data_IF_770685455554
#
_entry.id   IF_770685455554
#
_cell.length_a   1.000
_cell.length_b   1.000
_cell.length_c   1.000
_cell.angle_alpha   90.00
_cell.angle_beta   90.00
_cell.angle_gamma   90.00
#
_symmetry.space_group_name_H-M   'P 1'
#
loop_
_entity.id
_entity.type
_entity.pdbx_description
1 polymer ?
#
# COMPACT_ATOMS: atom_id res chain seq x y z
N UNK A 1 33.18 54.49 2.98
CA UNK A 1 33.20 54.16 4.27
C UNK A 1 32.23 53.28 4.55
N UNK A 2 31.82 51.69 4.81
CA UNK A 2 31.52 51.21 4.92
C UNK A 2 30.63 51.10 6.67
N UNK A 3 29.75 51.20 6.88
CA UNK A 3 29.03 50.94 8.80
C UNK A 3 28.97 49.97 8.42
N UNK A 4 29.68 49.32 9.41
CA UNK A 4 29.43 47.47 9.93
C UNK A 4 28.13 47.85 10.97
N UNK A 5 27.29 47.30 10.55
CA UNK A 5 25.51 47.44 11.54
C UNK A 5 26.00 45.91 12.15
N UNK A 6 25.82 46.37 13.56
CA UNK A 6 25.76 45.36 14.42
C UNK A 6 24.38 45.29 14.63
N UNK A 7 23.48 44.28 13.98
CA UNK A 7 22.40 44.12 14.15
C UNK A 7 22.34 42.59 15.39
N UNK A 8 22.32 43.24 16.23
CA UNK A 8 21.82 42.39 17.51
C UNK A 8 20.43 42.32 17.58
N UNK A 9 19.64 41.61 16.68
CA UNK A 9 18.18 41.83 16.82
C UNK A 9 17.81 40.35 18.26
N UNK A 10 16.84 41.38 18.71
CA UNK A 10 15.78 40.68 19.76
C UNK A 10 15.32 39.15 18.95
N UNK A 11 15.36 37.95 19.26
CA UNK A 11 14.75 36.83 18.56
C UNK A 11 12.89 37.53 18.62
N UNK A 12 12.64 37.57 17.81
CA UNK A 12 11.13 38.19 17.68
C UNK A 12 10.15 36.99 18.63
N UNK A 13 9.86 37.38 19.56
CA UNK A 13 9.06 35.76 20.33
C UNK A 13 7.59 35.77 19.71
N UNK A 14 7.10 35.88 18.57
CA UNK A 14 6.33 35.87 16.99
C UNK A 14 6.85 34.63 16.70
N UNK A 15 8.24 34.70 16.58
CA UNK A 15 9.02 33.59 15.86
C UNK A 15 9.06 32.36 16.19
N UNK A 16 9.35 32.96 17.35
CA UNK A 16 9.80 31.52 18.33
C UNK A 16 8.40 31.08 18.68
N UNK A 17 7.19 31.39 18.88
CA UNK A 17 6.49 30.24 19.16
C UNK A 17 5.83 29.73 17.32
N UNK A 18 5.96 30.43 16.45
CA UNK A 18 5.30 30.08 15.58
C UNK A 18 6.55 28.69 15.14
N UNK A 19 7.78 29.11 15.14
CA UNK A 19 9.12 27.79 14.74
C UNK A 19 8.40 26.29 15.99
N UNK A 20 8.22 26.63 17.40
CA UNK A 20 7.63 25.63 18.71
C UNK A 20 6.30 24.92 17.84
N UNK A 21 5.58 25.84 17.25
CA UNK A 21 4.18 25.34 16.75
C UNK A 21 4.44 24.27 15.39
N UNK A 22 5.13 24.67 14.93
CA UNK A 22 5.52 24.02 13.30
C UNK A 22 6.05 22.28 13.95
N UNK A 23 7.12 22.68 14.70
CA UNK A 23 7.94 21.66 15.31
C UNK A 23 6.98 20.86 15.93
N UNK A 24 5.93 21.13 16.50
CA UNK A 24 5.10 20.05 17.47
C UNK A 24 4.14 19.81 16.29
N UNK A 25 4.05 20.03 15.24
CA UNK A 25 3.28 20.03 14.45
C UNK A 25 3.86 19.13 13.81
N UNK A 26 4.88 18.85 13.07
CA UNK A 26 5.76 18.48 12.57
C UNK A 26 5.89 16.98 13.06
N UNK A 27 6.12 16.87 14.59
CA UNK A 27 6.72 15.77 15.39
C UNK A 27 5.16 14.71 15.60
N UNK A 28 4.05 15.84 15.80
CA UNK A 28 2.55 14.75 15.77
C UNK A 28 2.47 13.83 14.35
N UNK A 29 2.63 14.77 13.05
CA UNK A 29 2.59 14.16 12.23
C UNK A 29 3.22 12.83 11.87
N UNK A 30 4.72 12.82 11.98
CA UNK A 30 5.86 12.39 12.47
C UNK A 30 5.42 10.60 12.92
N UNK A 31 4.95 11.24 14.52
CA UNK A 31 4.35 9.86 15.23
C UNK A 31 2.71 9.24 14.87
N UNK A 32 2.15 10.12 14.08
CA UNK A 32 1.27 9.12 13.50
C UNK A 32 1.33 8.51 12.05
N UNK A 33 2.58 9.02 11.34
CA UNK A 33 2.72 8.19 10.35
C UNK A 33 3.78 6.78 10.91
N UNK A 34 4.25 6.91 11.84
CA UNK A 34 4.88 5.80 12.81
C UNK A 34 4.01 4.85 12.90
N UNK A 35 3.11 5.31 13.77
CA UNK A 35 1.77 4.46 14.33
C UNK A 35 0.90 3.74 12.88
N UNK A 36 0.95 4.56 12.30
CA UNK A 36 0.15 4.02 10.78
C UNK A 36 1.13 2.81 10.34
N UNK A 37 2.10 2.82 10.48
CA UNK A 37 3.16 2.15 9.53
C UNK A 37 3.18 0.60 10.37
N UNK A 38 3.18 0.69 11.42
CA UNK A 38 3.68 -0.38 12.53
C UNK A 38 1.61 -0.89 11.67
N UNK A 39 0.82 -0.26 12.41
CA UNK A 39 -0.82 -0.84 12.22
C UNK A 39 -0.77 -1.98 10.71
N UNK A 40 -0.06 -1.11 9.51
CA UNK A 40 0.15 -1.70 8.39
C UNK A 40 1.17 -3.06 8.48
N UNK A 41 2.26 -2.66 9.08
CA UNK A 41 3.29 -4.15 9.28
C UNK A 41 2.12 -4.84 9.83
N UNK A 42 1.59 -4.78 11.15
CA UNK A 42 0.95 -6.00 11.78
C UNK A 42 -0.33 -6.75 11.16
N UNK A 43 -0.73 -6.28 10.15
CA UNK A 43 -2.21 -6.35 9.45
C UNK A 43 -1.44 -7.23 8.03
N UNK A 44 -0.50 -6.57 7.62
CA UNK A 44 0.58 -7.15 6.45
C UNK A 44 0.96 -8.80 7.14
N UNK A 45 1.59 -8.79 8.29
CA UNK A 45 2.13 -9.50 9.10
C UNK A 45 0.74 -11.01 9.69
N UNK A 46 -0.13 -9.93 9.77
CA UNK A 46 -1.25 -11.42 9.90
C UNK A 46 -2.15 -11.95 9.23
N UNK A 47 -1.60 -11.61 7.85
CA UNK A 47 -2.10 -12.07 6.78
C UNK A 47 -1.25 -13.94 6.67
N UNK A 48 -1.91 -14.55 7.33
CA UNK A 48 -1.31 -15.73 6.57
C UNK A 48 -1.71 -16.50 5.57
N UNK A 49 -0.79 -17.05 4.43
CA UNK A 49 -0.81 -17.15 3.39
C UNK A 49 -0.83 -18.75 3.61
N UNK A 50 -1.32 -19.31 4.43
CA UNK A 50 -1.32 -20.99 4.16
C UNK A 50 -2.52 -21.28 3.43
N UNK A 51 -2.29 -21.74 2.72
CA UNK A 51 -3.63 -22.89 1.68
C UNK A 51 -4.45 -22.91 3.13
N UNK A 52 -5.98 -22.51 2.54
CA UNK A 52 -6.97 -22.87 2.71
C UNK A 52 -7.57 -24.02 2.36
N UNK A 53 -7.72 -24.74 3.53
CA UNK A 53 -8.00 -26.61 2.49
C UNK A 53 -9.18 -26.31 2.06
N UNK A 54 -9.50 -26.96 0.69
CA UNK A 54 -10.25 -26.77 -0.07
C UNK A 54 -11.01 -27.79 0.99
N UNK A 55 -12.43 -26.88 1.14
CA UNK A 55 -13.95 -27.70 1.87
C UNK A 55 -13.92 -26.72 3.16
N UNK A 56 -13.70 -25.72 3.92
CA UNK A 56 -14.23 -24.85 4.83
C UNK A 56 -15.49 -24.34 4.10
N UNK A 57 -16.72 -24.47 4.87
CA UNK A 57 -17.81 -24.14 3.93
C UNK A 57 -17.65 -22.14 4.08
N UNK A 58 -18.11 -21.73 2.51
CA UNK A 58 -18.27 -20.89 2.23
C UNK A 58 -19.70 -20.01 3.08
N UNK A 59 -19.91 -19.43 4.31
CA UNK A 59 -21.25 -18.43 4.36
C UNK A 59 -20.34 -17.53 5.61
N UNK A 60 -19.17 -16.98 4.94
CA UNK A 60 -18.71 -15.22 5.05
C UNK A 60 -18.64 -14.95 3.98
N UNK A 61 -19.66 -14.50 3.46
CA UNK A 61 -19.95 -13.98 1.87
C UNK A 61 -19.35 -12.61 1.96
N UNK A 62 -19.38 -11.70 3.23
CA UNK A 62 -19.13 -10.95 3.62
C UNK A 62 -17.28 -9.95 4.09
N UNK A 63 -16.58 -11.07 4.43
CA UNK A 63 -15.57 -11.26 4.46
C UNK A 63 -14.24 -11.17 3.43
N UNK A 64 -13.62 -10.10 3.05
CA UNK A 64 -12.78 -10.71 1.72
C UNK A 64 -11.66 -11.39 2.55
N UNK A 65 -10.99 -12.48 1.64
CA UNK A 65 -9.44 -13.16 2.15
C UNK A 65 -8.48 -12.93 2.36
N UNK A 66 -7.47 -13.13 3.55
CA UNK A 66 -6.68 -11.98 3.22
C UNK A 66 -5.43 -11.89 1.88
N UNK A 67 -5.46 -13.27 1.05
CA UNK A 67 -5.12 -13.22 -0.24
C UNK A 67 -5.78 -12.12 -1.08
N UNK A 68 -7.34 -12.19 -1.67
CA UNK A 68 -8.06 -10.81 -1.80
C UNK A 68 -7.31 -9.28 -1.38
N UNK A 69 -7.32 -9.35 0.17
CA UNK A 69 -6.96 -8.04 0.10
C UNK A 69 -5.61 -7.55 0.20
N UNK A 70 -4.72 -8.48 0.07
CA UNK A 70 -2.98 -8.15 -0.67
C UNK A 70 -2.99 -8.33 -2.25
N UNK A 71 -3.98 -8.97 -3.08
CA UNK A 71 -4.22 -8.74 -4.03
C UNK A 71 -5.24 -7.41 -4.99
N UNK A 72 -5.87 -6.84 -4.07
CA UNK A 72 -6.73 -5.66 -4.06
C UNK A 72 -5.46 -4.58 -4.09
N UNK A 73 -4.34 -4.76 -2.96
CA UNK A 73 -3.12 -3.64 -2.02
C UNK A 73 -2.62 -3.58 -3.55
N UNK A 74 -1.96 -5.11 -3.99
CA UNK A 74 -0.64 -4.84 -5.08
C UNK A 74 -1.52 -4.19 -6.18
N UNK A 75 -2.89 -4.66 -6.56
CA UNK A 75 -3.28 -4.12 -7.58
C UNK A 75 -3.96 -1.99 -7.45
N UNK A 76 -3.70 -1.53 -6.15
CA UNK A 76 -3.63 -0.04 -6.43
C UNK A 76 -2.36 0.37 -6.51
N UNK A 77 -1.48 -0.15 -5.87
CA UNK A 77 0.08 0.14 -6.31
C UNK A 77 0.46 -0.13 -7.68
N UNK A 78 0.13 -1.08 -8.63
CA UNK A 78 0.08 -1.05 -9.94
C UNK A 78 -0.72 0.04 -10.30
N UNK A 79 -1.73 0.45 -10.20
CA UNK A 79 -2.84 1.72 -10.83
C UNK A 79 -1.80 3.38 -10.34
N UNK A 80 -1.25 3.25 -9.61
CA UNK A 80 -0.13 4.46 -8.76
C UNK A 80 0.57 4.81 -9.43
N UNK A 81 1.36 3.19 -10.85
CA UNK A 81 2.70 3.48 -10.71
C UNK A 81 2.05 3.98 -12.76
N UNK A 82 0.73 3.19 -13.04
CA UNK A 82 0.77 3.30 -14.38
C UNK A 82 0.13 4.79 -14.71
N UNK A 83 -0.27 5.40 -13.53
CA UNK A 83 -0.80 6.53 -13.74
C UNK A 83 0.59 7.60 -13.39
N UNK A 84 1.53 7.24 -13.36
CA UNK A 84 2.76 8.03 -13.51
C UNK A 84 3.13 8.02 -15.23
N UNK A 85 3.07 7.07 -16.10
CA UNK A 85 3.40 7.06 -17.10
C UNK A 85 2.04 6.60 -18.29
N UNK A 86 1.25 7.14 -18.28
CA UNK A 86 -0.25 7.50 -18.95
C UNK A 86 -0.60 8.53 -18.68
N UNK A 87 -0.76 9.31 -19.46
CA UNK A 87 -1.65 10.46 -19.79
C UNK A 87 -3.34 10.14 -20.29
N UNK A 88 -3.28 9.27 -21.22
CA UNK A 88 -4.74 8.66 -21.73
C UNK A 88 -5.89 8.66 -20.71
N UNK A 89 -6.67 9.80 -20.69
CA UNK A 89 -7.90 9.80 -19.68
C UNK A 89 -8.41 8.47 -19.65
N UNK A 90 -8.68 7.95 -20.82
CA UNK A 90 -9.91 6.58 -21.01
C UNK A 90 -8.61 5.53 -20.45
N UNK A 91 -7.52 5.19 -20.31
CA UNK A 91 -6.91 4.15 -19.84
C UNK A 91 -6.73 4.01 -18.36
N UNK A 92 -6.96 5.46 -17.68
CA UNK A 92 -6.31 6.06 -16.26
C UNK A 92 -8.22 5.53 -15.63
N UNK A 93 -9.45 5.93 -16.69
CA UNK A 93 -10.86 5.63 -16.13
C UNK A 93 -10.66 4.23 -16.20
N UNK A 94 -10.22 3.29 -17.29
CA UNK A 94 -10.86 1.65 -16.97
C UNK A 94 -9.33 0.91 -15.79
N UNK A 95 -8.51 1.55 -15.60
CA UNK A 95 -7.50 0.87 -14.70
C UNK A 95 -8.03 0.84 -13.57
N UNK A 96 -8.79 2.26 -12.36
CA UNK A 96 -9.46 2.77 -11.51
C UNK A 96 -10.53 2.74 -11.23
N UNK A 97 -11.47 1.96 -10.26
CA UNK A 97 -12.25 2.22 -9.53
C UNK A 97 -12.73 3.49 -8.89
N UNK A 98 -13.86 3.98 -8.73
CA UNK A 98 -14.44 4.83 -8.29
C UNK A 98 -15.64 5.16 -7.15
N UNK A 99 -16.34 3.85 -7.97
CA UNK A 99 -17.97 3.92 -7.31
C UNK A 99 -17.83 2.76 -6.67
N UNK A 100 -17.38 1.37 -6.43
CA UNK A 100 -17.60 0.69 -5.75
C UNK A 100 -16.00 0.20 -5.23
N UNK A 101 -16.22 0.36 -3.47
CA UNK A 101 -15.01 -0.27 -2.82
C UNK A 101 -15.48 -1.22 -1.76
N UNK A 102 -14.52 -2.65 -2.90
CA UNK A 102 -15.13 -3.64 -1.68
C UNK A 102 -14.50 -3.83 -0.50
N UNK A 103 -14.61 -4.82 0.18
CA UNK A 103 -14.25 -5.22 1.76
C UNK A 103 -12.74 -5.64 1.36
N UNK A 104 -12.24 -6.20 0.52
CA UNK A 104 -10.79 -6.34 -0.03
C UNK A 104 -9.70 -5.11 0.08
N UNK A 105 -10.40 -3.65 -0.03
CA UNK A 105 -9.61 -2.78 0.29
C UNK A 105 -8.93 -2.23 1.58
N UNK A 106 -9.11 -3.04 2.80
CA UNK A 106 -8.96 -2.30 3.64
C UNK A 106 -7.33 -2.21 3.75
N UNK A 107 -7.06 -3.00 3.25
CA UNK A 107 -5.29 -2.44 2.69
C UNK A 107 -4.79 -1.44 2.28
N UNK A 108 -5.99 -1.28 1.39
CA UNK A 108 -5.55 0.46 0.43
C UNK A 108 -6.59 1.49 1.14
N UNK A 109 -7.03 1.64 2.49
CA UNK A 109 -7.80 2.40 3.20
C UNK A 109 -7.25 2.29 4.00
N UNK A 110 -6.16 1.36 4.61
CA UNK A 110 -5.44 1.97 6.13
C UNK A 110 -4.07 2.85 5.34
N UNK A 111 -4.07 2.82 3.70
CA UNK A 111 -3.33 3.44 3.58
C UNK A 111 -2.84 4.83 2.96
N UNK A 112 -4.64 4.95 3.27
CA UNK A 112 -5.35 6.29 2.08
C UNK A 112 -4.87 7.86 2.56
N UNK A 113 -4.07 8.13 4.03
CA UNK A 113 -3.79 9.37 4.75
C UNK A 113 -3.24 9.55 4.70
N UNK A 114 -1.98 9.11 3.22
CA UNK A 114 -0.69 9.63 2.84
C UNK A 114 -0.81 10.12 1.50
N UNK A 115 -0.25 11.62 1.55
CA UNK A 115 -0.78 12.09 0.27
C UNK A 115 0.22 11.48 -0.96
N UNK A 116 -0.38 11.36 -2.33
CA UNK A 116 0.28 10.58 -3.25
C UNK A 116 -0.49 9.14 -3.17
N UNK A 117 -1.47 8.91 -2.66
CA UNK A 117 -2.32 7.69 -2.05
C UNK A 117 -2.13 6.34 -3.30
N UNK A 118 -2.40 5.10 -3.21
CA UNK A 118 -2.89 3.85 -3.60
C UNK A 118 -4.13 4.63 -3.97
N UNK A 119 -4.22 4.09 -5.31
CA UNK A 119 -5.72 4.17 -5.66
C UNK A 119 -6.37 3.04 -5.88
N UNK A 120 -7.96 3.05 -6.08
CA UNK A 120 -8.52 1.61 -5.99
C UNK A 120 -8.71 1.13 -7.13
N UNK A 121 -8.16 -0.01 -7.87
CA UNK A 121 -7.82 -0.36 -8.81
C UNK A 121 -9.56 -0.58 -9.22
N UNK A 122 -9.17 -0.76 -10.72
CA UNK A 122 -10.70 -1.55 -10.82
C UNK A 122 -10.61 -2.93 -11.20
N UNK A 123 -12.25 -3.25 -11.15
CA UNK A 123 -12.28 -5.07 -10.96
C UNK A 123 -11.21 -5.75 -12.14
N UNK A 124 -11.82 -5.26 -13.53
CA UNK A 124 -10.88 -6.10 -13.99
C UNK A 124 -9.26 -6.34 -14.43
N UNK A 125 -8.76 -5.12 -13.19
CA UNK A 125 -7.32 -4.75 -13.19
C UNK A 125 -7.14 -5.87 -11.80
N UNK A 126 -7.81 -5.68 -10.83
CA UNK A 126 -7.35 -7.18 -10.19
C UNK A 126 -7.86 -8.21 -10.43
N UNK A 127 -8.68 -8.94 -10.95
CA UNK A 127 -8.90 -10.15 -11.86
C UNK A 127 -7.56 -10.37 -12.81
N UNK A 128 -7.18 -9.63 -13.27
CA UNK A 128 -6.05 -10.03 -13.93
C UNK A 128 -4.37 -10.35 -13.50
N UNK A 129 -4.42 -9.67 -11.91
CA UNK A 129 -3.45 -9.71 -10.98
C UNK A 129 -3.85 -11.11 -10.75
N UNK A 130 -4.81 -11.40 -10.80
CA UNK A 130 -5.38 -12.74 -9.97
C UNK A 130 -4.80 -14.13 -10.81
N UNK A 131 -4.93 -13.67 -12.06
CA UNK A 131 -5.02 -14.95 -13.22
C UNK A 131 -3.18 -14.76 -13.12
N UNK A 132 -2.14 -13.54 -13.43
CA UNK A 132 -1.20 -13.71 -13.15
C UNK A 132 -0.05 -14.41 -11.75
N UNK A 133 -1.36 -14.37 -10.52
CA UNK A 133 -0.77 -14.89 -9.44
C UNK A 133 -0.59 -16.50 -9.32
N UNK A 134 -1.76 -16.78 -10.05
CA UNK A 134 -2.24 -18.29 -10.07
C UNK A 134 -0.96 -18.98 -11.07
N UNK A 135 -0.48 -18.62 -12.62
CA UNK A 135 0.33 -18.93 -13.09
C UNK A 135 1.41 -18.53 -12.09
N UNK A 136 1.93 -17.36 -11.82
CA UNK A 136 3.42 -17.39 -10.83
C UNK A 136 3.09 -18.73 -10.13
N UNK A 137 2.15 -19.04 -9.08
CA UNK A 137 2.29 -19.68 -8.16
C UNK A 137 2.26 -21.58 -8.64
N UNK A 138 1.85 -21.15 -10.04
CA UNK A 138 1.80 -22.96 -10.44
C UNK A 138 3.17 -23.36 -11.04
N UNK A 139 4.09 -22.06 -11.57
CA UNK A 139 5.31 -22.30 -12.15
C UNK A 139 6.06 -22.35 -10.96
N UNK A 140 6.01 -21.72 -9.73
CA UNK A 140 6.87 -21.99 -8.16
C UNK A 140 6.56 -23.28 -8.07
N UNK A 141 5.28 -23.93 -7.86
CA UNK A 141 5.27 -24.98 -7.65
C UNK A 141 5.79 -26.28 -8.62
N UNK A 142 5.87 -26.02 -9.86
CA UNK A 142 6.66 -27.05 -10.47
C UNK A 142 8.17 -27.19 -10.69
N UNK A 143 8.69 -25.83 -10.35
CA UNK A 143 9.91 -25.61 -10.58
C UNK A 143 10.35 -26.19 -8.54
N UNK A 144 9.76 -26.27 -7.45
CA UNK A 144 9.98 -26.81 -6.41
C UNK A 144 9.92 -28.68 -6.68
N UNK A 145 8.93 -28.65 -7.48
CA UNK A 145 8.71 -30.21 -7.29
C UNK A 145 9.70 -30.64 -8.38
N UNK A 146 10.47 -30.22 -9.85
CA UNK A 146 11.68 -30.24 -10.22
C UNK A 146 12.36 -30.27 -9.54
N UNK A 147 13.13 -29.44 -8.82
CA UNK A 147 13.66 -29.60 -7.47
C UNK A 147 14.15 -30.75 -6.38
N UNK A 148 12.93 -31.15 -5.91
CA UNK A 148 12.60 -32.26 -4.76
C UNK A 148 13.45 -33.62 -5.77
N UNK A 149 12.67 -33.92 -7.36
CA UNK A 149 13.13 -34.85 -7.32
C UNK A 149 14.83 -35.16 -7.62
N UNK A 150 15.34 -34.06 -8.37
CA UNK A 150 16.86 -33.94 -8.08
C UNK A 150 17.71 -34.25 -6.79
N UNK A 151 17.46 -33.97 -5.84
CA UNK A 151 17.99 -34.41 -4.73
C UNK A 151 17.62 -35.56 -4.07
N UNK A 152 16.97 -36.39 -4.76
CA UNK A 152 16.45 -37.60 -4.20
C UNK A 152 16.77 -38.95 -5.11
N UNK A 153 17.86 -38.23 -6.07
CA UNK A 153 18.91 -39.17 -7.23
C UNK A 153 20.31 -38.76 -6.86
N UNK A 154 20.36 -38.28 -5.83
CA UNK A 154 22.03 -37.95 -5.41
C UNK A 154 22.35 -38.64 -3.84
#
# INVERSE_FOLDING_TARGET
MATKGNCTGEANPVLISLEETLSNMKMSALLEKEARNEKLQSLVASVNLEECPEGAPEHSYSSATPKDAVLYYLAGYVVKKALKFSECVECRATITDTQSVPAASVLTEARSFVPGVLKHPSKSLTELLGAVESVVEAEIKHTKGLRKLVLEDS
#
